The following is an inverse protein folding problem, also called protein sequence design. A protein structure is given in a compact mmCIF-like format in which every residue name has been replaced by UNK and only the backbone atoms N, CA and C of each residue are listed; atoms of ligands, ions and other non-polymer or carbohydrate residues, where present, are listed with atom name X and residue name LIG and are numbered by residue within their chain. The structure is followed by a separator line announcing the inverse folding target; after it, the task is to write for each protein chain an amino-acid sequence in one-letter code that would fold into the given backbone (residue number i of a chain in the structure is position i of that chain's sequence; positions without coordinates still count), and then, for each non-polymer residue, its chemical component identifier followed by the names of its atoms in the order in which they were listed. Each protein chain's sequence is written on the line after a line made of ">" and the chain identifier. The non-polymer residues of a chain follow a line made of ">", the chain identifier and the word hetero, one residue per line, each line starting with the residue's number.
data_IF_705961534607
#
_entry.id   IF_705961534607
#
_cell.length_a   1.000
_cell.length_b   1.000
_cell.length_c   1.000
_cell.angle_alpha   90.00
_cell.angle_beta   90.00
_cell.angle_gamma   90.00
#
_symmetry.space_group_name_H-M   'P 1'
#
loop_
_entity.id
_entity.type
_entity.pdbx_description
1 polymer ?
#
# COMPACT_ATOMS: atom_id res chain seq x y z
N UNK A 1 -23.66 -13.11 -22.98
CA UNK A 1 -23.06 -13.28 -21.42
C UNK A 1 -22.72 -12.39 -21.20
N UNK A 2 -22.53 -11.78 -19.55
CA UNK A 2 -22.91 -10.61 -19.02
C UNK A 2 -21.67 -9.29 -18.92
N UNK A 3 -22.45 -8.01 -19.17
CA UNK A 3 -22.77 -7.52 -18.98
C UNK A 3 -20.70 -6.22 -19.24
N UNK A 4 -21.57 -5.67 -19.88
CA UNK A 4 -20.65 -4.53 -20.16
C UNK A 4 -20.50 -3.64 -18.60
N UNK A 5 -19.58 -3.68 -17.59
CA UNK A 5 -19.85 -2.24 -16.91
C UNK A 5 -19.40 -1.22 -17.23
N UNK A 6 -20.09 -0.35 -17.06
CA UNK A 6 -19.72 1.21 -17.55
C UNK A 6 -19.04 1.33 -16.23
N UNK A 7 -18.15 2.33 -16.20
CA UNK A 7 -17.54 3.49 -15.62
C UNK A 7 -16.53 4.19 -16.13
N UNK A 8 -16.59 5.43 -16.24
CA UNK A 8 -15.70 6.46 -17.32
C UNK A 8 -14.59 6.90 -16.04
N UNK A 9 -13.52 7.14 -17.10
CA UNK A 9 -12.43 7.74 -16.48
C UNK A 9 -11.41 7.50 -14.79
N UNK A 10 -10.26 6.86 -15.03
CA UNK A 10 -9.72 6.38 -14.04
C UNK A 10 -8.38 6.39 -14.75
N UNK A 11 -7.75 7.28 -15.29
CA UNK A 11 -6.33 7.18 -15.49
C UNK A 11 -5.51 7.46 -13.88
N UNK A 12 -4.91 6.86 -13.04
CA UNK A 12 -3.98 6.62 -12.07
C UNK A 12 -3.48 8.24 -11.63
N UNK A 13 -3.92 8.69 -10.54
CA UNK A 13 -3.27 9.94 -10.34
C UNK A 13 -1.67 9.61 -9.92
N UNK A 14 -1.20 10.85 -10.55
CA UNK A 14 -0.13 10.92 -10.61
C UNK A 14 1.14 10.62 -9.44
N UNK A 15 0.30 10.87 -8.18
CA UNK A 15 0.47 10.18 -6.85
C UNK A 15 0.80 9.06 -6.92
N UNK A 16 -0.30 8.15 -7.48
CA UNK A 16 -0.83 6.98 -7.55
C UNK A 16 0.64 6.33 -8.60
N UNK A 17 1.03 7.16 -9.38
CA UNK A 17 2.11 6.68 -10.86
C UNK A 17 3.38 6.33 -9.81
N UNK A 18 3.59 7.74 -9.28
CA UNK A 18 4.78 7.69 -8.65
C UNK A 18 4.73 6.81 -7.30
N UNK A 19 3.89 6.54 -6.68
CA UNK A 19 4.02 5.67 -5.45
C UNK A 19 4.09 3.86 -6.27
N UNK A 20 3.81 3.58 -7.42
CA UNK A 20 3.46 2.27 -7.84
C UNK A 20 5.08 2.29 -8.26
N UNK A 21 5.59 3.36 -8.80
CA UNK A 21 7.30 3.31 -9.50
C UNK A 21 7.87 2.87 -8.39
N UNK A 22 7.91 3.86 -7.35
CA UNK A 22 8.61 3.61 -5.79
C UNK A 22 8.35 2.07 -5.52
N UNK A 23 7.24 1.95 -5.30
CA UNK A 23 7.20 0.48 -4.62
C UNK A 23 7.84 -0.84 -5.62
N UNK A 24 7.24 -0.45 -7.07
CA UNK A 24 8.30 -1.47 -7.88
C UNK A 24 9.65 -1.72 -7.94
N UNK A 25 10.18 -0.05 -7.48
CA UNK A 25 12.10 -0.32 -7.39
C UNK A 25 12.24 -0.99 -5.86
N UNK A 26 11.28 -0.44 -4.98
CA UNK A 26 11.55 -0.59 -3.55
C UNK A 26 11.65 -2.33 -3.52
N UNK A 27 10.69 -3.14 -4.45
CA UNK A 27 10.19 -4.43 -4.04
C UNK A 27 11.24 -5.46 -4.95
N UNK A 28 11.90 -4.71 -6.15
CA UNK A 28 12.38 -4.87 -6.90
C UNK A 28 11.94 -6.17 -8.25
N UNK A 29 10.65 -5.21 -8.67
CA UNK A 29 9.21 -5.92 -9.16
C UNK A 29 9.35 -5.13 -10.31
N UNK A 30 8.78 -5.80 -11.69
CA UNK A 30 8.53 -5.19 -12.89
C UNK A 30 7.12 -4.34 -12.48
N UNK A 31 7.33 -3.17 -12.89
CA UNK A 31 6.13 -2.41 -13.49
C UNK A 31 5.11 -3.23 -14.28
N UNK A 32 3.75 -3.49 -14.45
CA UNK A 32 2.46 -3.84 -15.29
C UNK A 32 2.48 -3.14 -16.31
N UNK A 33 2.56 -3.87 -17.72
CA UNK A 33 2.40 -2.77 -18.94
C UNK A 33 0.68 -2.54 -18.46
N UNK A 34 0.26 -1.20 -18.58
CA UNK A 34 -0.86 -0.52 -18.16
C UNK A 34 -1.31 0.41 -17.06
N UNK A 35 0.00 0.18 -16.38
CA UNK A 35 -0.27 0.94 -14.78
C UNK A 35 -0.59 2.51 -15.21
N UNK A 36 0.15 3.21 -16.41
CA UNK A 36 -0.08 4.17 -16.28
C UNK A 36 -1.30 4.45 -16.75
N UNK A 37 -2.07 3.80 -17.60
CA UNK A 37 -3.46 3.90 -18.11
C UNK A 37 -4.57 3.53 -17.58
N UNK A 38 -4.41 2.44 -16.74
CA UNK A 38 -5.52 1.77 -16.29
C UNK A 38 -5.45 1.71 -14.52
N UNK A 39 -6.25 2.33 -13.50
CA UNK A 39 -6.14 2.58 -11.92
C UNK A 39 -6.68 1.13 -11.58
N UNK A 40 -7.30 0.58 -12.48
CA UNK A 40 -7.50 -0.68 -11.39
C UNK A 40 -6.08 -1.61 -11.68
N UNK A 41 -5.62 -1.49 -12.57
CA UNK A 41 -4.17 -2.24 -12.14
C UNK A 41 -2.95 -1.30 -11.77
N UNK A 42 -2.87 -0.11 -11.50
CA UNK A 42 -2.31 0.46 -11.03
C UNK A 42 -2.55 0.50 -9.27
N UNK A 43 -3.77 0.31 -8.80
CA UNK A 43 -4.71 0.49 -8.03
C UNK A 43 -3.88 -1.15 -6.95
N UNK A 44 -4.05 -2.10 -7.97
CA UNK A 44 -4.17 -3.48 -7.39
C UNK A 44 -2.63 -3.95 -7.27
N UNK A 45 -1.77 -3.43 -8.20
CA UNK A 45 -0.35 -3.49 -7.37
C UNK A 45 -0.08 -2.27 -6.23
N UNK A 46 -0.57 -1.60 -6.57
CA UNK A 46 -0.21 -0.30 -5.12
C UNK A 46 -1.06 -1.71 -3.62
N UNK A 47 -2.32 -2.22 -4.17
CA UNK A 47 -2.83 -2.55 -2.82
C UNK A 47 -2.15 -4.19 -2.47
N UNK A 48 -0.95 -4.79 -3.33
CA UNK A 48 -0.33 -5.85 -3.65
C UNK A 48 1.19 -5.47 -2.54
N UNK A 49 1.24 -4.09 -2.68
CA UNK A 49 2.95 -3.76 -1.91
C UNK A 49 2.32 -3.06 -1.59
N UNK A 50 1.35 -2.39 -1.23
CA UNK A 50 1.11 -0.94 0.17
C UNK A 50 0.34 -1.84 0.87
N UNK A 51 0.09 -3.36 1.19
CA UNK A 51 -0.44 -3.92 1.89
C UNK A 51 0.62 -4.59 2.97
N UNK A 52 1.79 -4.77 2.16
CA UNK A 52 2.90 -5.28 3.25
C UNK A 52 3.21 -3.90 3.97
N UNK A 53 3.91 -4.06 4.73
CA UNK A 53 4.07 -2.80 5.82
C UNK A 53 5.84 -2.49 5.34
N UNK A 54 5.54 -1.02 5.00
CA UNK A 54 6.90 -0.80 4.92
C UNK A 54 7.85 -0.31 5.75
N UNK A 55 9.16 -0.53 5.86
CA UNK A 55 10.05 -0.53 6.89
C UNK A 55 10.12 1.04 8.09
N UNK A 56 9.77 1.92 6.87
CA UNK A 56 9.41 3.11 7.64
C UNK A 56 8.22 3.00 8.59
N UNK A 57 7.41 2.56 7.80
CA UNK A 57 5.99 2.03 8.73
C UNK A 57 5.96 1.16 9.93
N UNK A 58 6.74 0.23 9.85
CA UNK A 58 7.53 -0.69 11.19
C UNK A 58 7.98 -0.13 12.06
N UNK A 59 9.26 0.79 11.37
CA UNK A 59 10.59 1.53 12.33
C UNK A 59 9.21 2.50 13.30
N UNK A 60 8.16 3.51 12.67
CA UNK A 60 7.08 4.33 13.20
C UNK A 60 6.88 3.81 14.29
N UNK A 61 5.80 2.63 13.80
CA UNK A 61 5.32 1.49 15.01
C UNK A 61 5.61 1.02 16.05
N UNK A 62 7.12 0.54 15.57
CA UNK A 62 8.15 0.25 16.34
C UNK A 62 8.57 1.71 17.55
N UNK A 63 8.55 2.36 17.21
CA UNK A 63 8.91 3.48 18.20
C UNK A 63 8.09 3.96 19.01
N UNK A 64 5.95 4.26 18.58
CA UNK A 64 5.33 4.26 19.24
C UNK A 64 4.55 3.07 20.31
N UNK A 65 5.08 1.60 19.72
CA UNK A 65 5.22 0.48 21.02
C UNK A 65 6.25 0.76 22.02
N UNK A 66 7.51 1.61 21.66
CA UNK A 66 8.62 1.81 22.81
C UNK A 66 8.32 2.58 23.85
N UNK A 67 7.62 3.77 22.94
CA UNK A 67 7.21 4.88 23.58
C UNK A 67 5.94 5.00 24.53
N UNK A 68 4.46 3.96 24.63
CA UNK A 68 3.81 3.60 25.22
C UNK A 68 3.58 2.32 25.79
N UNK A 69 5.03 1.49 25.71
CA UNK A 69 5.24 0.11 26.37
C UNK A 69 4.54 -0.90 25.70
N UNK A 70 3.64 -0.78 24.22
CA UNK A 70 2.72 -1.54 23.60
C UNK A 70 3.47 -2.15 22.62
N UNK A 71 3.13 -3.48 22.51
CA UNK A 71 3.69 -4.72 21.62
C UNK A 71 2.83 -4.73 19.97
N UNK A 72 3.53 -4.50 18.82
CA UNK A 72 3.23 -4.70 17.82
C UNK A 72 2.11 -6.10 17.52
N UNK A 73 1.22 -5.90 16.65
CA UNK A 73 0.77 -7.33 16.74
C UNK A 73 1.20 -8.15 15.56
N UNK A 74 1.44 -9.36 15.13
CA UNK A 74 2.27 -9.87 14.22
C UNK A 74 1.61 -9.99 13.12
N UNK A 75 0.33 -9.67 13.25
CA UNK A 75 -0.82 -9.29 11.98
C UNK A 75 -0.54 -7.94 11.19
N UNK A 76 -0.18 -6.85 11.99
CA UNK A 76 0.04 -5.19 11.63
C UNK A 76 1.73 -5.92 11.01
N UNK A 77 2.54 -6.45 12.01
CA UNK A 77 4.00 -6.51 11.15
C UNK A 77 3.99 -7.33 9.79
N UNK A 78 2.77 -7.72 9.40
CA UNK A 78 3.01 -8.54 7.97
C UNK A 78 2.20 -8.01 7.53
N UNK A 79 0.69 -7.09 7.95
CA UNK A 79 -0.03 -6.33 7.11
C UNK A 79 -0.07 -4.77 7.41
N UNK A 80 0.23 -4.09 6.49
CA UNK A 80 0.75 -2.62 6.60
C UNK A 80 -0.72 -1.66 6.37
N UNK A 81 -1.62 -2.01 6.13
CA UNK A 81 -3.13 -1.78 6.78
C UNK A 81 -3.65 -1.62 8.45
N UNK A 82 -3.10 -3.62 8.43
CA UNK A 82 -3.31 -3.30 10.36
C UNK A 82 -2.23 -2.36 10.99
N UNK A 83 -1.27 -2.51 10.54
CA UNK A 83 -0.17 -1.56 11.04
C UNK A 83 -0.38 0.17 10.83
N UNK A 84 -0.69 0.48 10.05
CA UNK A 84 -1.24 2.12 9.66
C UNK A 84 -2.66 2.28 10.72
N UNK A 85 -3.44 1.46 10.51
CA UNK A 85 -4.87 1.09 11.70
C UNK A 85 -4.16 1.27 13.40
N UNK A 86 -3.28 0.52 13.83
CA UNK A 86 -2.29 0.19 14.63
C UNK A 86 -1.82 1.60 15.43
N UNK A 87 -0.87 2.20 14.40
CA UNK A 87 -0.39 3.22 14.27
C UNK A 87 -1.30 4.29 14.27
N UNK A 88 -2.15 4.60 14.04
CA UNK A 88 -3.08 5.58 13.70
C UNK A 88 -4.11 5.51 15.28
N UNK A 89 -3.90 4.71 15.67
CA UNK A 89 -4.74 4.52 17.21
C UNK A 89 -4.01 4.42 18.11
N UNK A 90 -2.08 4.69 18.02
CA UNK A 90 -1.85 4.65 19.00
C UNK A 90 -0.44 5.66 18.86
N UNK A 91 -0.62 6.54 17.62
CA UNK A 91 0.11 7.79 17.64
C UNK A 91 0.19 8.88 18.32
#
# INVERSE_FOLDING_TARGET
>A
MAEANEKRKSAPTEKMIAAAKTAAERHDVKLPQDFDTDFEVCKKFLDEYLTKPTPKALSFAEKIAKDKGLTIPDEARVNAKELSAWIDANK
#
